data_IF_221112613209
#
_entry.id   IF_221112613209
#
_cell.length_a   1.000
_cell.length_b   1.000
_cell.length_c   1.000
_cell.angle_alpha   90.00
_cell.angle_beta   90.00
_cell.angle_gamma   90.00
#
_symmetry.space_group_name_H-M   'P 1'
#
loop_
_entity.id
_entity.type
_entity.pdbx_description
1 polymer ?
#
# COMPACT_ATOMS: atom_id res chain seq x y z
N UNK A 1 -12.00 38.48 0.37
CA UNK A 1 -11.73 36.88 0.69
C UNK A 1 -11.18 35.94 -0.42
N UNK A 2 -9.94 35.13 0.09
CA UNK A 2 -9.07 34.59 -0.48
C UNK A 2 -8.58 33.47 -0.72
N UNK A 3 -8.48 32.61 -1.94
CA UNK A 3 -8.24 30.95 -1.62
C UNK A 3 -6.94 31.34 -2.96
N UNK A 4 -6.47 29.65 -2.98
CA UNK A 4 -5.32 29.19 -3.56
C UNK A 4 -5.94 27.80 -3.65
N UNK A 5 -5.44 27.25 -5.08
CA UNK A 5 -5.64 26.09 -5.17
C UNK A 5 -4.25 25.63 -5.23
N UNK A 6 -3.77 24.25 -4.49
CA UNK A 6 -2.56 23.55 -4.58
C UNK A 6 -2.93 22.01 -4.88
N UNK A 7 -1.91 21.79 -5.91
CA UNK A 7 -1.67 20.02 -6.19
C UNK A 7 -0.59 19.75 -5.97
N UNK A 8 -0.59 18.86 -4.72
CA UNK A 8 0.40 17.67 -4.19
C UNK A 8 0.63 16.82 -4.85
N UNK A 9 2.44 16.84 -5.50
CA UNK A 9 2.70 15.30 -6.11
C UNK A 9 3.93 14.96 -5.11
N UNK A 10 4.96 14.45 -5.86
CA UNK A 10 5.99 13.89 -5.58
C UNK A 10 7.32 14.61 -5.27
N UNK A 11 6.83 15.30 -6.66
CA UNK A 11 8.00 16.54 -6.97
C UNK A 11 7.87 17.41 -6.45
N UNK A 12 6.88 17.74 -5.39
CA UNK A 12 6.49 19.10 -4.87
C UNK A 12 5.19 19.69 -4.72
N UNK A 13 5.31 21.07 -4.74
CA UNK A 13 3.62 21.81 -4.54
C UNK A 13 3.87 22.44 -5.55
N UNK A 14 2.53 22.59 -6.14
CA UNK A 14 2.14 23.43 -7.38
C UNK A 14 1.23 24.50 -6.66
N UNK A 15 1.38 25.38 -6.93
CA UNK A 15 0.01 25.95 -6.02
C UNK A 15 -0.74 27.49 -7.33
N UNK A 16 -1.54 27.97 -7.41
CA UNK A 16 -2.09 28.74 -7.98
C UNK A 16 -1.42 30.23 -7.75
N UNK A 17 -1.55 31.42 -8.31
CA UNK A 17 -1.51 32.84 -7.60
C UNK A 17 -3.01 32.81 -6.55
N UNK A 18 -3.14 33.53 -5.81
CA UNK A 18 -4.18 33.68 -4.92
C UNK A 18 -4.81 34.37 -5.93
N UNK A 19 -6.57 34.27 -5.43
CA UNK A 19 -7.58 35.38 -6.36
C UNK A 19 -8.33 35.31 -5.21
N UNK A 20 -9.52 36.56 -5.35
CA UNK A 20 -10.94 36.46 -4.53
C UNK A 20 -12.03 35.76 -5.09
N UNK A 21 -11.87 34.60 -4.34
CA UNK A 21 -13.78 34.02 -5.22
C UNK A 21 -14.45 34.46 -4.85
N UNK A 22 -14.73 35.95 -4.35
CA UNK A 22 -16.30 36.45 -3.51
C UNK A 22 -15.93 37.38 -5.17
N UNK A 23 -15.38 37.67 -5.86
CA UNK A 23 -14.93 38.64 -6.98
C UNK A 23 -15.00 37.47 -8.53
N UNK A 24 -13.48 36.25 -8.30
CA UNK A 24 -13.47 35.90 -8.96
C UNK A 24 -14.27 34.43 -8.80
N UNK A 25 -15.32 34.44 -8.47
CA UNK A 25 -15.80 32.85 -8.11
C UNK A 25 -15.71 31.45 -9.27
N UNK A 26 -15.83 31.87 -10.49
CA UNK A 26 -16.17 31.30 -11.26
C UNK A 26 -14.72 30.36 -11.92
N UNK A 27 -13.42 31.05 -11.29
CA UNK A 27 -12.09 30.00 -11.42
C UNK A 27 -12.55 28.66 -10.32
N UNK A 28 -13.20 29.14 -9.35
CA UNK A 28 -13.44 28.20 -8.23
C UNK A 28 -14.30 27.25 -8.50
N UNK A 29 -15.66 27.66 -8.85
CA UNK A 29 -16.44 26.72 -9.95
C UNK A 29 -16.12 26.02 -11.20
N UNK A 30 -15.13 26.71 -12.21
CA UNK A 30 -14.49 25.54 -12.93
C UNK A 30 -13.48 25.04 -12.67
N UNK A 31 -12.56 24.99 -11.28
CA UNK A 31 -11.43 24.02 -10.49
C UNK A 31 -13.00 22.75 -10.24
N UNK A 32 -13.71 22.96 -9.74
CA UNK A 32 -14.45 22.14 -8.99
C UNK A 32 -15.55 21.55 -9.86
N UNK A 33 -15.92 21.89 -10.94
CA UNK A 33 -16.47 21.21 -11.87
C UNK A 33 -15.52 20.27 -12.89
N UNK A 34 -14.51 20.67 -13.32
CA UNK A 34 -13.78 19.80 -13.91
C UNK A 34 -12.96 18.66 -13.29
N UNK A 35 -12.73 19.11 -11.89
CA UNK A 35 -11.98 18.44 -11.00
C UNK A 35 -13.17 16.60 -10.29
N UNK A 36 -14.55 17.25 -10.84
CA UNK A 36 -15.74 16.41 -10.48
C UNK A 36 -15.59 15.71 -11.58
N UNK A 37 -15.12 15.99 -12.36
CA UNK A 37 -15.77 15.42 -13.61
C UNK A 37 -14.70 14.22 -14.01
N UNK A 38 -13.24 14.59 -13.26
CA UNK A 38 -12.16 13.49 -13.66
C UNK A 38 -12.39 12.21 -12.87
N UNK A 39 -11.64 11.11 -13.24
CA UNK A 39 -11.59 9.41 -12.88
C UNK A 39 -11.52 9.65 -11.20
N UNK A 40 -11.45 8.09 -10.65
CA UNK A 40 -10.20 8.61 -9.40
C UNK A 40 -9.39 8.64 -9.71
N UNK A 41 -8.69 8.10 -10.45
CA UNK A 41 -7.07 7.99 -11.23
C UNK A 41 -6.31 9.44 -10.99
N UNK A 42 -7.14 10.09 -11.70
CA UNK A 42 -6.79 11.31 -12.17
C UNK A 42 -7.32 12.48 -10.89
N UNK A 43 -7.83 12.56 -10.14
CA UNK A 43 -7.99 12.98 -8.51
C UNK A 43 -7.33 12.57 -8.11
N UNK A 44 -5.65 11.71 -8.23
CA UNK A 44 -4.99 11.14 -7.32
C UNK A 44 -5.24 10.13 -6.29
N UNK A 45 -6.34 9.27 -6.80
CA UNK A 45 -6.47 7.96 -5.94
C UNK A 45 -5.59 6.64 -6.16
N UNK A 46 -5.09 6.08 -5.41
CA UNK A 46 -4.66 4.80 -5.54
C UNK A 46 -5.27 3.88 -6.06
N UNK A 47 -5.14 3.05 -7.63
CA UNK A 47 -6.33 2.53 -8.25
C UNK A 47 -6.01 0.97 -7.44
N UNK A 48 -4.97 0.64 -7.16
CA UNK A 48 -3.95 -0.67 -6.26
C UNK A 48 -5.04 -0.58 -4.72
N UNK A 49 -5.37 0.09 -3.80
CA UNK A 49 -5.76 0.23 -3.19
C UNK A 49 -7.31 0.18 -3.21
N UNK A 50 -7.72 -1.09 -2.50
CA UNK A 50 -9.66 -1.04 -2.47
C UNK A 50 -9.75 -0.68 -0.82
N UNK A 51 -10.85 0.19 -0.61
CA UNK A 51 -11.15 -0.02 1.14
C UNK A 51 -11.73 -1.30 1.41
N UNK A 52 -11.64 -1.91 2.83
CA UNK A 52 -12.43 -3.16 3.16
C UNK A 52 -13.16 -2.82 4.35
N UNK A 53 -14.39 -2.93 3.78
CA UNK A 53 -15.96 -2.23 4.49
C UNK A 53 -16.14 -3.29 5.57
N UNK A 54 -16.62 -2.93 6.23
CA UNK A 54 -17.30 -3.61 7.86
C UNK A 54 -18.16 -4.53 7.74
N UNK A 55 -18.16 -5.81 8.23
CA UNK A 55 -19.33 -6.66 8.14
C UNK A 55 -19.03 -7.30 6.70
N UNK A 56 -18.36 -7.04 5.61
CA UNK A 56 -17.52 -8.17 4.48
C UNK A 56 -16.80 -9.45 5.15
N UNK A 57 -17.15 -10.36 4.27
CA UNK A 57 -16.41 -11.43 4.70
C UNK A 57 -14.81 -11.40 4.85
N UNK A 58 -14.34 -10.83 3.78
CA UNK A 58 -12.94 -10.03 4.26
C UNK A 58 -12.55 -10.02 5.66
N UNK A 59 -13.24 -8.12 5.89
CA UNK A 59 -13.13 -7.84 7.23
C UNK A 59 -13.63 -8.95 8.22
N UNK A 60 -14.32 -10.30 8.60
CA UNK A 60 -14.76 -10.86 9.49
C UNK A 60 -13.67 -11.90 9.28
N UNK A 61 -13.07 -11.97 8.40
CA UNK A 61 -11.78 -13.10 8.12
C UNK A 61 -10.62 -12.46 9.18
N UNK A 62 -9.93 -11.19 8.61
CA UNK A 62 -9.07 -10.73 9.34
C UNK A 62 -9.15 -10.55 11.03
N UNK A 63 -10.51 -10.36 11.14
CA UNK A 63 -10.88 -9.92 12.80
C UNK A 63 -11.06 -11.62 13.32
N UNK A 64 -10.78 -12.67 12.67
CA UNK A 64 -11.29 -14.00 12.91
C UNK A 64 -9.71 -14.30 13.38
N UNK A 65 -8.66 -14.08 12.32
CA UNK A 65 -7.15 -14.41 12.16
C UNK A 65 -6.37 -13.36 13.28
N UNK A 66 -7.31 -12.43 13.38
CA UNK A 66 -6.79 -11.82 14.57
C UNK A 66 -6.67 -12.16 16.23
N UNK A 67 -7.73 -12.93 16.21
CA UNK A 67 -8.05 -13.56 17.33
C UNK A 67 -7.91 -15.18 17.53
N UNK A 68 -7.46 -15.72 16.59
CA UNK A 68 -7.05 -17.24 16.68
C UNK A 68 -5.95 -17.33 17.63
N UNK A 69 -5.88 -18.01 18.50
CA UNK A 69 -4.78 -18.88 18.95
C UNK A 69 -4.08 -19.75 18.18
N UNK A 70 -2.95 -19.61 18.32
CA UNK A 70 -2.25 -21.53 18.13
C UNK A 70 -1.90 -22.34 19.24
N UNK A 71 -2.29 -23.16 19.44
CA UNK A 71 -2.63 -24.02 20.59
C UNK A 71 -1.34 -23.77 21.35
N UNK A 72 0.39 -23.59 20.75
CA UNK A 72 1.33 -23.21 20.92
C UNK A 72 1.34 -21.82 21.74
N UNK A 73 0.88 -21.91 23.17
CA UNK A 73 1.38 -20.78 23.79
C UNK A 73 2.67 -20.02 24.19
N UNK A 74 3.69 -20.60 23.40
CA UNK A 74 5.31 -20.20 23.08
C UNK A 74 5.66 -19.92 21.95
N UNK A 75 5.19 -20.00 20.67
CA UNK A 75 5.70 -18.92 19.76
C UNK A 75 5.79 -17.67 19.92
N UNK A 76 7.41 -17.45 19.81
CA UNK A 76 7.94 -15.78 19.73
C UNK A 76 7.46 -15.15 18.98
N UNK A 77 6.40 -15.06 17.57
CA UNK A 77 5.85 -14.68 16.98
C UNK A 77 4.67 -14.24 17.47
N UNK A 78 4.02 -14.59 18.53
CA UNK A 78 2.82 -14.07 19.07
C UNK A 78 2.62 -12.09 19.17
N UNK A 79 3.85 -11.58 19.17
CA UNK A 79 4.16 -10.28 18.87
C UNK A 79 3.20 -9.79 17.47
N UNK A 80 3.63 -10.42 16.69
CA UNK A 80 3.26 -9.96 15.04
C UNK A 80 1.85 -10.21 15.11
N UNK A 81 1.25 -11.38 15.31
CA UNK A 81 0.08 -10.91 16.16
C UNK A 81 -0.70 -10.49 16.93
N UNK A 82 -0.06 -9.88 17.66
CA UNK A 82 -0.18 -8.54 18.53
C UNK A 82 -1.18 -7.18 18.27
N UNK A 83 0.51 -6.97 17.38
CA UNK A 83 0.79 -5.61 16.05
C UNK A 83 -0.34 -5.80 15.32
N UNK A 84 -0.87 -7.07 14.71
CA UNK A 84 -1.90 -7.16 13.65
C UNK A 84 -3.15 -7.02 14.48
N UNK A 85 -3.34 -7.49 15.52
CA UNK A 85 -4.84 -7.46 15.93
C UNK A 85 -4.33 -5.38 16.60
N UNK A 86 -3.44 -5.19 17.31
CA UNK A 86 -3.84 -3.49 17.54
C UNK A 86 -4.19 -2.73 16.01
N UNK A 87 -3.71 -3.36 15.15
CA UNK A 87 -3.52 -2.77 13.61
C UNK A 87 -5.12 -2.53 13.26
N UNK A 88 -5.84 -3.69 13.27
CA UNK A 88 -7.41 -3.71 13.17
C UNK A 88 -8.32 -2.13 14.17
N UNK A 89 -7.90 -1.16 14.39
CA UNK A 89 -8.99 -0.26 15.03
C UNK A 89 -10.17 0.29 14.11
N UNK A 90 -11.39 0.39 14.43
CA UNK A 90 -12.15 0.59 13.97
C UNK A 90 -12.58 2.02 13.59
N UNK A 91 -11.48 2.90 14.11
CA UNK A 91 -11.60 3.97 13.29
C UNK A 91 -10.60 4.29 12.24
N UNK A 92 -10.04 3.36 12.01
CA UNK A 92 -9.21 3.58 10.90
C UNK A 92 -9.05 2.58 10.00
N UNK A 93 -9.41 2.87 8.92
CA UNK A 93 -9.51 2.03 7.77
C UNK A 93 -8.69 1.28 7.28
N UNK A 94 -9.54 -0.08 6.66
CA UNK A 94 -8.94 -1.12 6.36
C UNK A 94 -9.08 -1.30 4.63
N UNK A 95 -7.60 -1.78 4.14
CA UNK A 95 -7.49 -1.78 2.50
C UNK A 95 -7.20 -3.38 2.34
N UNK A 96 -7.42 -3.81 0.99
CA UNK A 96 -7.11 -4.88 0.41
C UNK A 96 -5.84 -3.55 -0.79
N UNK A 97 -4.76 -3.96 -0.39
CA UNK A 97 -3.82 -3.40 -1.44
C UNK A 97 -2.96 -4.64 -2.44
N UNK A 98 -3.01 -4.59 -3.56
CA UNK A 98 -2.32 -4.89 -5.13
C UNK A 98 -1.16 -4.58 -4.81
N UNK A 99 -0.41 -5.47 -5.15
CA UNK A 99 1.16 -5.49 -5.41
C UNK A 99 1.68 -6.10 -6.93
N UNK A 100 2.10 -5.20 -7.86
CA UNK A 100 2.19 -6.18 -9.39
C UNK A 100 3.41 -6.14 -9.22
N UNK A 101 3.66 -7.28 -8.92
CA UNK A 101 5.35 -7.99 -9.07
C UNK A 101 5.65 -8.90 -10.38
N UNK A 102 7.09 -7.91 -10.04
CA UNK A 102 7.49 -8.72 -11.76
C UNK A 102 8.03 -10.24 -11.31
N UNK A 103 7.35 -11.56 -11.85
CA UNK A 103 8.10 -12.46 -11.69
C UNK A 103 8.73 -13.36 -12.79
N UNK A 104 10.20 -13.24 -12.62
CA UNK A 104 11.01 -13.81 -13.69
C UNK A 104 10.42 -15.55 -14.12
N UNK A 105 9.32 -15.86 -14.34
CA UNK A 105 9.06 -17.21 -15.17
C UNK A 105 9.00 -17.23 -16.15
N UNK A 106 9.74 -17.25 -16.99
CA UNK A 106 9.91 -16.89 -18.29
C UNK A 106 11.07 -17.82 -18.87
N UNK A 107 11.89 -18.81 -19.64
CA UNK A 107 12.26 -19.44 -20.79
C UNK A 107 12.69 -18.65 -22.24
N UNK A 108 11.42 -17.96 -22.55
CA UNK A 108 11.38 -16.60 -23.56
C UNK A 108 11.01 -15.78 -23.37
N UNK A 109 11.81 -14.21 -23.97
CA UNK A 109 11.82 -12.91 -23.65
C UNK A 109 10.29 -12.60 -23.53
N UNK A 110 9.12 -13.26 -24.24
CA UNK A 110 7.89 -12.80 -23.85
C UNK A 110 7.29 -12.97 -22.20
N UNK A 111 7.86 -14.28 -22.02
CA UNK A 111 7.65 -14.88 -20.81
C UNK A 111 7.91 -14.22 -19.70
N UNK A 112 9.34 -14.04 -19.56
CA UNK A 112 10.06 -12.38 -18.68
C UNK A 112 9.21 -11.26 -18.44
N UNK A 113 7.95 -11.15 -18.71
CA UNK A 113 7.51 -9.69 -18.45
C UNK A 113 6.17 -10.02 -17.94
N UNK A 114 6.17 -10.69 -17.27
CA UNK A 114 4.43 -11.41 -17.08
C UNK A 114 4.41 -10.54 -15.61
N UNK A 115 3.30 -9.82 -15.14
CA UNK A 115 3.03 -9.13 -13.87
C UNK A 115 1.88 -9.71 -13.21
N UNK A 116 2.39 -10.34 -12.13
CA UNK A 116 1.43 -11.15 -11.04
C UNK A 116 0.86 -10.26 -10.54
N UNK A 117 -0.16 -10.17 -9.91
CA UNK A 117 -1.10 -9.11 -9.02
C UNK A 117 -1.20 -10.24 -7.53
N UNK A 118 -0.57 -9.30 -6.64
CA UNK A 118 -0.74 -10.28 -5.42
C UNK A 118 -1.44 -9.28 -4.22
N UNK A 119 -2.67 -9.91 -3.67
CA UNK A 119 -3.49 -9.17 -3.01
C UNK A 119 -3.00 -9.40 -1.34
N UNK A 120 -2.79 -8.53 -0.42
CA UNK A 120 -2.92 -8.00 0.68
C UNK A 120 -4.46 -7.71 1.47
N UNK A 121 -4.23 -7.63 2.58
CA UNK A 121 -4.94 -7.42 3.40
C UNK A 121 -4.55 -6.36 4.81
N UNK A 122 -4.79 -5.14 4.83
CA UNK A 122 -3.60 -4.59 5.40
C UNK A 122 -4.90 -3.86 6.84
N UNK A 123 -4.17 -3.11 8.20
CA UNK A 123 -5.04 -2.23 8.89
C UNK A 123 -4.31 -0.92 9.26
N UNK A 124 -4.88 -0.69 10.08
CA UNK A 124 -3.38 0.69 10.38
C UNK A 124 -1.92 0.30 10.12
N UNK A 125 -1.67 0.98 9.97
CA UNK A 125 -0.21 0.92 9.74
C UNK A 125 0.87 0.99 10.60
N UNK A 126 2.00 0.06 11.34
CA UNK A 126 2.59 -0.35 12.17
C UNK A 126 3.38 0.89 12.45
N UNK A 127 3.97 1.34 11.28
CA UNK A 127 5.19 2.17 11.16
C UNK A 127 4.52 3.30 10.16
N UNK A 128 4.82 4.44 10.48
CA UNK A 128 4.31 5.69 9.48
C UNK A 128 5.77 6.73 9.55
N UNK A 129 6.22 6.88 8.40
CA UNK A 129 7.20 8.44 8.81
C UNK A 129 6.82 9.72 8.53
N UNK A 130 6.76 10.27 9.62
CA UNK A 130 6.50 11.43 9.92
C UNK A 130 7.14 12.48 8.70
N UNK A 131 6.07 13.54 8.68
CA UNK A 131 6.31 14.82 8.01
C UNK A 131 5.57 14.60 6.51
N UNK A 132 5.79 15.22 5.79
CA UNK A 132 5.10 15.61 3.74
C UNK A 132 6.30 15.72 2.62
N UNK A 133 7.59 15.65 3.69
CA UNK A 133 8.66 15.39 3.09
C UNK A 133 9.50 14.18 3.54
N UNK A 134 9.27 13.81 1.80
CA UNK A 134 10.57 12.53 2.25
C UNK A 134 9.93 10.97 1.57
N UNK A 135 9.83 9.87 2.06
CA UNK A 135 9.82 8.77 1.28
C UNK A 135 8.58 8.18 1.36
N UNK A 136 7.49 8.89 2.18
CA UNK A 136 6.59 8.23 2.76
C UNK A 136 5.90 7.33 3.59
N UNK A 137 7.07 6.59 4.11
CA UNK A 137 7.00 5.01 4.38
C UNK A 137 5.75 4.80 5.15
N UNK A 138 5.60 3.52 4.93
CA UNK A 138 4.82 3.03 5.72
C UNK A 138 4.87 1.43 6.04
N UNK A 139 4.68 0.82 6.85
CA UNK A 139 4.70 -0.10 7.51
C UNK A 139 3.49 -1.22 7.72
N UNK A 140 3.46 -2.19 7.23
CA UNK A 140 2.03 -2.41 7.84
C UNK A 140 1.80 -4.35 8.19
N UNK A 141 1.29 -4.88 8.79
CA UNK A 141 1.47 -6.08 9.32
C UNK A 141 0.38 -6.50 8.30
N UNK A 142 0.65 -7.51 7.06
CA UNK A 142 -0.45 -7.92 6.63
C UNK A 142 -1.16 -9.45 6.37
N UNK A 143 -2.07 -10.02 5.62
CA UNK A 143 -2.26 -10.81 5.48
C UNK A 143 -2.50 -11.32 3.70
N UNK A 144 -2.22 -12.23 2.86
CA UNK A 144 -2.32 -12.59 1.81
C UNK A 144 -3.43 -12.57 1.63
N UNK A 145 -4.12 -12.38 0.50
CA UNK A 145 -5.65 -12.08 0.03
C UNK A 145 -5.34 -13.52 -1.16
N UNK A 146 -6.21 -14.23 -1.32
CA UNK A 146 -6.71 -15.03 -2.30
C UNK A 146 -7.59 -14.16 -3.74
N UNK A 147 -7.71 -14.89 -4.94
CA UNK A 147 -8.34 -13.86 -5.86
C UNK A 147 -9.76 -14.15 -5.14
N UNK A 148 -10.27 -14.83 -4.68
CA UNK A 148 -12.14 -15.22 -4.66
C UNK A 148 -11.82 -13.91 -3.25
N UNK A 149 -11.12 -13.09 -2.88
CA UNK A 149 -11.43 -12.28 -1.32
C UNK A 149 -11.27 -13.53 -0.22
N UNK A 150 -10.63 -14.33 0.27
CA UNK A 150 -10.26 -15.54 1.36
C UNK A 150 -9.17 -15.37 1.22
N UNK A 151 -8.84 -15.22 2.76
CA UNK A 151 -7.65 -15.46 3.48
C UNK A 151 -7.24 -17.24 3.38
N UNK A 152 -6.35 -18.03 3.32
CA UNK A 152 -6.08 -18.99 3.87
C UNK A 152 -5.69 -19.50 5.50
N UNK A 153 -6.11 -20.61 5.43
CA UNK A 153 -6.14 -21.54 6.92
C UNK A 153 -4.48 -20.98 7.06
N UNK A 154 -3.93 -21.52 6.61
CA UNK A 154 -2.36 -21.70 6.78
C UNK A 154 -1.50 -19.86 6.79
N UNK A 155 -2.16 -19.33 5.53
CA UNK A 155 -1.40 -18.22 5.82
C UNK A 155 -0.79 -17.20 6.37
N UNK A 156 -0.01 -17.30 6.34
CA UNK A 156 1.28 -17.10 7.53
C UNK A 156 0.94 -14.90 7.24
N UNK A 157 1.33 -14.43 8.80
CA UNK A 157 1.38 -12.82 8.41
C UNK A 157 2.80 -12.28 7.88
N UNK A 158 2.98 -11.31 7.04
CA UNK A 158 3.67 -10.58 6.55
C UNK A 158 3.80 -9.58 6.41
N UNK A 159 5.57 -9.22 6.24
CA UNK A 159 5.19 -7.44 6.16
C UNK A 159 5.12 -6.81 5.26
N UNK A 160 4.21 -5.88 4.58
CA UNK A 160 3.92 -4.81 3.97
C UNK A 160 4.83 -3.77 3.91
N UNK A 161 5.76 -3.47 3.26
CA UNK A 161 6.80 -2.00 2.94
C UNK A 161 6.01 -0.90 1.81
N UNK A 162 4.94 -0.05 2.44
CA UNK A 162 5.00 0.70 0.76
C UNK A 162 5.91 1.79 1.62
N UNK A 163 6.28 2.66 0.35
CA UNK A 163 7.56 3.71 0.34
C UNK A 163 7.38 4.24 -1.28
N UNK A 164 7.53 5.69 -1.26
CA UNK A 164 8.40 6.30 -2.42
C UNK A 164 9.81 6.07 -2.59
N UNK A 165 10.33 5.49 -3.82
CA UNK A 165 11.70 5.34 -4.15
C UNK A 165 12.05 6.70 -5.23
N UNK A 166 13.33 7.07 -4.96
CA UNK A 166 13.74 7.75 -5.81
C UNK A 166 14.15 6.62 -6.89
N UNK A 167 13.24 7.40 -8.05
CA UNK A 167 13.71 7.05 -9.96
C UNK A 167 14.72 7.41 -10.04
N UNK A 168 15.88 6.89 -10.10
CA UNK A 168 17.27 7.48 -10.79
C UNK A 168 18.03 6.36 -11.76
N UNK A 169 18.51 6.47 -12.51
CA UNK A 169 19.62 5.44 -13.34
C UNK A 169 20.78 4.95 -12.07
N UNK A 170 20.71 3.69 -11.90
CA UNK A 170 21.52 3.15 -11.21
C UNK A 170 21.04 2.87 -9.79
N UNK A 171 19.52 3.17 -9.64
CA UNK A 171 19.38 2.79 -8.24
C UNK A 171 18.46 1.72 -8.26
N UNK A 172 18.56 0.31 -7.73
CA UNK A 172 17.88 -0.92 -8.02
C UNK A 172 16.63 -0.47 -7.20
N UNK A 173 15.16 -1.33 -7.61
CA UNK A 173 14.20 -1.25 -6.71
C UNK A 173 14.59 -2.20 -5.66
N UNK A 174 14.47 -2.14 -4.09
CA UNK A 174 15.00 -2.53 -3.02
C UNK A 174 14.32 -4.58 -3.11
N UNK A 175 13.25 -4.33 -3.88
CA UNK A 175 12.83 -5.85 -3.84
C UNK A 175 13.88 -6.60 -4.72
N UNK A 176 14.45 -6.11 -5.49
CA UNK A 176 15.43 -6.66 -6.85
C UNK A 176 17.04 -7.14 -6.13
N UNK A 177 17.35 -5.94 -5.11
CA UNK A 177 18.57 -5.98 -4.18
C UNK A 177 18.03 -7.41 -2.62
N UNK A 178 16.61 -7.29 -2.16
CA UNK A 178 16.77 -8.07 -1.67
C UNK A 178 16.61 -9.78 -1.61
N UNK A 179 15.78 -10.12 -3.53
CA UNK A 179 15.78 -10.89 -4.27
C UNK A 179 17.01 -11.90 -4.42
N UNK A 180 18.37 -10.95 -4.52
CA UNK A 180 19.76 -10.91 -4.93
C UNK A 180 19.89 -11.68 -3.75
N UNK A 181 19.69 -10.78 -2.43
CA UNK A 181 20.34 -11.26 -1.11
C UNK A 181 19.68 -12.69 -0.77
N UNK A 182 18.34 -12.69 -0.74
CA UNK A 182 18.27 -13.84 -0.67
C UNK A 182 18.70 -15.48 -1.34
N UNK A 183 18.81 -14.99 -3.01
CA UNK A 183 19.29 -16.36 -3.57
C UNK A 183 21.00 -16.57 -3.38
N UNK A 184 21.52 -15.65 -2.81
CA UNK A 184 22.43 -15.96 -2.20
C UNK A 184 22.83 -16.78 -1.00
N UNK A 185 21.80 -16.98 -0.18
CA UNK A 185 21.60 -17.50 1.04
C UNK A 185 21.91 -16.30 1.99
N UNK A 186 22.21 -15.26 1.62
CA UNK A 186 22.55 -14.31 3.26
C UNK A 186 22.44 -14.27 4.02
N UNK A 187 22.79 -14.50 5.61
CA UNK A 187 21.86 -14.58 6.53
C UNK A 187 21.44 -13.36 7.04
N UNK A 188 20.63 -13.10 7.86
CA UNK A 188 19.65 -11.73 8.58
C UNK A 188 19.15 -10.97 8.01
N UNK A 189 18.91 -11.27 6.22
CA UNK A 189 17.84 -10.41 5.61
C UNK A 189 16.28 -10.59 5.42
N UNK A 190 15.81 -9.57 5.24
CA UNK A 190 14.02 -10.12 5.32
C UNK A 190 14.17 -11.38 3.78
N UNK A 191 12.95 -11.92 4.04
CA UNK A 191 12.67 -13.00 2.90
C UNK A 191 11.61 -12.28 2.13
N UNK A 192 12.02 -12.38 0.90
CA UNK A 192 11.34 -11.16 -0.02
C UNK A 192 10.37 -12.50 -0.69
N UNK A 193 9.11 -12.06 -0.62
CA UNK A 193 7.79 -12.93 -1.14
C UNK A 193 7.06 -12.15 -2.46
N UNK A 194 7.31 -11.03 -2.57
CA UNK A 194 7.04 -10.42 -4.06
C UNK A 194 7.51 -8.29 -3.76
N UNK A 195 7.61 -7.92 -5.13
CA UNK A 195 7.87 -6.84 -4.76
C UNK A 195 7.37 -6.21 -6.43
N UNK A 196 7.09 -4.80 -6.34
CA UNK A 196 6.37 -4.21 -7.30
C UNK A 196 6.58 -2.61 -7.32
N UNK A 197 6.39 -1.61 -8.26
CA UNK A 197 5.62 -0.72 -8.35
C UNK A 197 4.89 -0.03 -8.97
N UNK A 198 3.85 1.06 -8.65
CA UNK A 198 2.13 1.61 -8.70
C UNK A 198 3.22 2.96 -10.23
#
# INVERSE_FOLDING_TARGET
NSVRIARFDRSGVFVTRKFDYKAEGELLVDFLHRYSQLSREERGYDPTASRILPKTPLYNAMRRRAKAKKDSDKDPRDYVRALFQKSLNPHWPWWKVEVHAHEPHGKTRNQRNHTVVRKFAVGMPHFQAPGVAGRGTRGYVALPVRDDDTIANDADFVYLKDAWRVDHDGIDLEGVTLRFLNEKGVEHVPTLLCHGDL
#
